data_IF_990042839722
#
_entry.id   IF_990042839722
#
_cell.length_a   1.000
_cell.length_b   1.000
_cell.length_c   1.000
_cell.angle_alpha   90.00
_cell.angle_beta   90.00
_cell.angle_gamma   90.00
#
_symmetry.space_group_name_H-M   'P 1'
#
loop_
_entity.id
_entity.type
_entity.pdbx_description
1 polymer ?
#
# COMPACT_ATOMS: atom_id res chain seq x y z
N UNK A 1 -4.58 -6.37 -8.16
CA UNK A 1 -4.23 -4.95 -7.22
C UNK A 1 -5.12 -5.00 -5.56
N UNK A 2 -4.63 -4.20 -4.65
CA UNK A 2 -5.07 -4.49 -3.85
C UNK A 2 -5.97 -2.79 -3.23
N UNK A 3 -6.96 -2.36 -2.61
CA UNK A 3 -7.45 -1.27 -2.57
C UNK A 3 -7.00 -1.20 -0.77
N UNK A 4 -5.82 0.32 -1.02
CA UNK A 4 -5.20 0.37 0.69
C UNK A 4 -5.78 1.39 0.98
N UNK A 5 -6.43 1.58 2.35
CA UNK A 5 -6.50 3.27 3.00
C UNK A 5 -5.41 3.15 3.86
N UNK A 6 -4.67 4.65 3.55
CA UNK A 6 -3.94 5.03 4.67
C UNK A 6 -4.75 5.63 6.13
N UNK A 7 -4.06 5.19 6.76
CA UNK A 7 -4.96 5.64 8.33
C UNK A 7 -3.86 7.28 8.66
N UNK A 8 -2.56 6.99 8.76
CA UNK A 8 -1.40 8.40 8.67
C UNK A 8 -0.63 8.40 7.68
N UNK A 9 -0.18 9.59 7.19
CA UNK A 9 1.03 10.09 6.65
C UNK A 9 0.98 9.49 4.73
N UNK A 10 1.68 9.76 4.11
CA UNK A 10 2.24 9.73 2.72
C UNK A 10 2.81 8.34 2.35
N UNK A 11 2.44 7.86 1.08
CA UNK A 11 3.45 6.49 0.86
C UNK A 11 3.87 6.91 -0.71
N UNK A 12 4.98 6.82 -1.14
CA UNK A 12 5.50 7.39 -2.15
C UNK A 12 5.82 6.01 -3.17
N UNK A 13 6.39 5.91 -4.37
CA UNK A 13 6.90 5.15 -5.05
C UNK A 13 8.51 5.09 -4.74
N UNK A 14 9.33 3.41 -4.64
CA UNK A 14 10.47 3.89 -3.96
C UNK A 14 10.32 3.48 -2.20
N UNK A 15 9.07 3.77 -1.84
CA UNK A 15 9.01 3.69 -0.45
C UNK A 15 9.01 2.35 0.39
N UNK A 16 9.86 1.49 1.22
CA UNK A 16 9.39 0.27 1.59
C UNK A 16 8.44 0.12 2.69
N UNK A 17 7.12 -0.52 2.50
CA UNK A 17 6.12 -0.93 3.40
C UNK A 17 6.07 -2.26 3.99
N UNK A 18 5.57 -2.71 5.13
CA UNK A 18 5.21 -3.68 5.41
C UNK A 18 3.77 -3.68 5.50
N UNK A 19 3.43 -5.07 5.30
CA UNK A 19 1.99 -6.02 4.99
C UNK A 19 2.50 -7.06 6.50
N UNK A 20 1.06 -6.58 6.90
CA UNK A 20 0.90 -7.64 8.25
C UNK A 20 -0.75 -7.80 8.18
N UNK A 21 -1.18 -9.38 8.57
CA UNK A 21 -2.04 -9.84 8.73
C UNK A 21 -2.52 -11.17 9.92
N UNK A 22 -2.76 -10.64 10.69
CA UNK A 22 -2.61 -11.82 12.19
C UNK A 22 -0.86 -12.26 12.33
N UNK A 23 -0.37 -13.89 11.91
CA UNK A 23 0.80 -13.23 12.26
C UNK A 23 1.69 -13.45 10.94
N UNK A 24 0.96 -13.35 10.05
CA UNK A 24 1.50 -13.39 8.48
C UNK A 24 2.07 -12.13 8.19
N UNK A 25 3.87 -11.42 8.33
CA UNK A 25 3.68 -9.83 7.49
C UNK A 25 4.77 -10.69 6.84
N UNK A 26 5.44 -9.48 5.58
CA UNK A 26 6.09 -9.25 4.66
C UNK A 26 6.44 -7.91 4.21
N UNK A 27 7.90 -7.56 3.54
CA UNK A 27 8.43 -6.23 3.30
C UNK A 27 7.74 -6.53 2.10
N UNK A 28 7.59 -4.74 1.00
CA UNK A 28 7.83 -4.92 -0.09
C UNK A 28 8.08 -3.59 -0.26
N UNK A 29 8.78 -3.23 -1.56
CA UNK A 29 8.89 -1.69 -2.08
C UNK A 29 7.68 -1.26 -2.68
N UNK A 30 7.55 -0.22 -2.67
CA UNK A 30 6.40 -0.03 -4.03
C UNK A 30 6.85 0.28 -5.06
N UNK A 31 6.51 -0.35 -6.20
CA UNK A 31 6.38 0.23 -7.16
C UNK A 31 5.83 0.59 -8.11
N UNK A 32 4.42 0.91 -7.73
CA UNK A 32 3.05 1.46 -8.33
C UNK A 32 1.94 1.75 -7.67
N UNK A 33 1.57 3.19 -7.94
CA UNK A 33 0.52 3.31 -7.20
C UNK A 33 -0.37 4.10 -7.92
N UNK A 34 -1.78 4.17 -7.95
CA UNK A 34 -2.87 4.23 -8.66
C UNK A 34 -4.18 5.20 -7.88
N UNK A 35 -4.59 6.23 -8.70
CA UNK A 35 -5.61 6.67 -8.10
C UNK A 35 -6.77 6.96 -8.94
N UNK A 36 -8.06 6.30 -8.91
CA UNK A 36 -8.71 6.84 -10.17
C UNK A 36 -8.46 6.35 -11.08
N UNK A 37 -7.72 5.29 -11.47
CA UNK A 37 -7.23 4.33 -12.45
C UNK A 37 -6.09 5.32 -13.44
N UNK A 38 -5.08 6.50 -12.78
CA UNK A 38 -4.09 7.08 -12.96
C UNK A 38 -3.10 6.58 -12.00
N UNK A 39 -1.90 6.99 -12.80
CA UNK A 39 -0.69 6.21 -12.21
C UNK A 39 -0.34 7.65 -11.48
N UNK A 40 0.00 7.26 -10.52
CA UNK A 40 0.78 8.59 -8.93
C UNK A 40 1.93 8.21 -8.50
N UNK A 41 2.87 9.30 -8.46
CA UNK A 41 3.93 8.87 -7.86
C UNK A 41 4.65 9.16 -6.10
N UNK A 42 3.03 9.50 -5.75
CA UNK A 42 2.59 9.12 -4.26
C UNK A 42 1.04 9.58 -3.87
N UNK A 43 0.63 9.15 -2.49
CA UNK A 43 -0.93 9.04 -1.90
C UNK A 43 -0.96 9.43 -0.38
N UNK A 44 -1.85 10.28 0.07
CA UNK A 44 -1.99 10.85 1.16
C UNK A 44 -2.90 10.13 1.76
N UNK A 45 -3.40 9.98 3.82
CA UNK A 45 -4.30 9.68 4.57
C UNK A 45 -5.73 10.26 3.67
N UNK A 46 -6.17 9.37 3.91
CA UNK A 46 -7.83 9.60 3.02
C UNK A 46 -8.29 9.75 1.35
N UNK A 47 -6.79 9.46 0.66
CA UNK A 47 -6.45 9.44 -0.47
C UNK A 47 -6.87 7.04 -0.44
N UNK A 48 -8.34 6.66 -1.92
CA UNK A 48 -8.63 5.72 -2.36
C UNK A 48 -7.79 5.35 -3.12
N UNK A 49 -6.67 4.29 -2.66
CA UNK A 49 -5.23 4.14 -3.76
C UNK A 49 -5.39 2.66 -4.06
N UNK A 50 -5.22 1.96 -5.06
CA UNK A 50 -4.33 1.18 -5.63
C UNK A 50 -3.12 1.35 -5.51
N UNK A 51 -2.44 -0.20 -5.01
CA UNK A 51 -1.17 -0.43 -4.78
C UNK A 51 -1.10 -2.13 -5.22
N UNK A 52 0.03 -1.84 -5.89
CA UNK A 52 0.44 -3.50 -7.03
C UNK A 52 1.24 -3.88 -5.85
N UNK A 53 0.86 -5.24 -5.06
CA UNK A 53 1.42 -5.92 -4.04
C UNK A 53 2.08 -7.22 -4.95
N UNK A 54 3.24 -7.36 -4.45
CA UNK A 54 3.83 -8.75 -4.94
C UNK A 54 3.30 -9.85 -4.77
N UNK A 55 2.71 -10.20 -3.68
CA UNK A 55 1.76 -11.38 -2.60
C UNK A 55 0.69 -10.70 -2.55
N UNK A 56 -0.45 -12.04 -2.36
CA UNK A 56 -2.02 -11.56 -2.41
C UNK A 56 -2.21 -11.35 -0.88
N UNK A 57 -2.97 -10.21 -0.70
CA UNK A 57 -3.35 -9.82 0.81
C UNK A 57 -4.54 -9.90 1.10
N UNK A 58 -4.65 -10.33 2.48
CA UNK A 58 -6.38 -10.55 2.64
C UNK A 58 -7.12 -9.53 2.99
N UNK A 59 -8.35 -9.16 3.15
CA UNK A 59 -9.50 -8.30 3.43
C UNK A 59 -9.08 -8.42 5.02
N UNK A 60 -8.90 -7.14 5.38
CA UNK A 60 -7.83 -6.15 7.01
C UNK A 60 -6.71 -6.26 6.77
N UNK A 61 -5.87 -6.79 5.97
CA UNK A 61 -4.57 -6.12 5.93
C UNK A 61 -4.22 -5.09 5.96
N UNK A 62 -3.19 -5.29 7.17
CA UNK A 62 -2.29 -3.47 7.96
C UNK A 62 -1.13 -3.52 7.13
N UNK A 63 -1.07 -2.08 6.47
CA UNK A 63 -0.06 -1.67 6.23
C UNK A 63 0.69 -0.57 7.05
N UNK A 64 2.44 -0.94 7.17
CA UNK A 64 2.79 0.06 7.96
C UNK A 64 3.90 0.43 6.68
N UNK A 65 4.61 2.04 7.29
CA UNK A 65 5.60 2.43 6.35
C UNK A 65 7.03 1.90 7.38
N UNK A 66 7.44 1.05 6.61
CA UNK A 66 8.84 0.45 7.49
C UNK A 66 9.85 1.55 7.74
#
# INVERSE_FOLDING_TARGET
MAIVDLDNGSLKVGDSVKFKHGEDEFTQNVESLQIEHEAVDSVKKGDSFGLKVSQPTKPGTLVYMS
#
